data_IF_764534992691
#
_entry.id   IF_764534992691
#
_cell.length_a   1.000
_cell.length_b   1.000
_cell.length_c   1.000
_cell.angle_alpha   90.00
_cell.angle_beta   90.00
_cell.angle_gamma   90.00
#
_symmetry.space_group_name_H-M   'P 1'
#
loop_
_entity.id
_entity.type
_entity.pdbx_description
1 polymer ?
#
# COMPACT_ATOMS: atom_id res chain seq x y z
N UNK A 1 14.87 4.94 4.86
CA UNK A 1 13.97 6.31 5.21
C UNK A 1 12.83 5.01 5.88
N UNK A 2 12.21 4.82 4.51
CA UNK A 2 11.22 3.20 4.82
C UNK A 2 11.33 1.91 5.15
N UNK A 3 10.28 0.93 5.42
CA UNK A 3 10.74 -0.37 5.48
C UNK A 3 9.81 -0.96 5.51
N UNK A 4 9.40 -2.38 5.10
CA UNK A 4 8.31 -3.26 4.54
C UNK A 4 8.61 -4.44 5.31
N UNK A 5 8.01 -5.19 6.32
CA UNK A 5 7.33 -5.85 6.36
C UNK A 5 6.38 -7.06 5.43
N UNK A 6 6.64 -8.00 5.17
CA UNK A 6 5.73 -8.56 4.63
C UNK A 6 5.41 -10.07 5.15
N UNK A 7 3.85 -10.50 5.66
CA UNK A 7 4.28 -11.33 6.60
C UNK A 7 4.80 -13.10 6.27
N UNK A 8 5.81 -13.16 7.38
CA UNK A 8 6.62 -14.68 6.37
C UNK A 8 7.61 -14.36 5.72
N UNK A 9 8.17 -13.07 5.63
CA UNK A 9 9.33 -12.59 4.46
C UNK A 9 10.18 -12.10 5.34
N UNK A 10 11.17 -12.05 4.45
CA UNK A 10 12.15 -10.66 5.19
C UNK A 10 12.31 -9.59 4.86
N UNK A 11 12.54 -8.60 5.93
CA UNK A 11 12.59 -7.37 5.91
C UNK A 11 13.34 -6.48 4.18
N UNK A 12 12.06 -5.97 4.05
CA UNK A 12 12.49 -5.21 2.51
C UNK A 12 12.68 -3.67 2.60
N UNK A 13 13.82 -2.92 2.21
CA UNK A 13 13.92 -1.56 2.51
C UNK A 13 14.60 -0.91 1.16
N UNK A 14 14.20 -1.57 0.16
CA UNK A 14 14.39 -1.01 -1.77
C UNK A 14 13.21 -0.44 -1.99
N UNK A 15 12.80 0.56 -1.35
CA UNK A 15 11.71 1.35 -1.74
C UNK A 15 12.66 2.24 -3.02
N UNK A 16 12.00 2.34 -4.51
CA UNK A 16 11.93 2.87 -5.51
C UNK A 16 11.06 4.49 -5.06
N UNK A 17 12.16 5.45 -5.20
CA UNK A 17 11.93 6.88 -5.12
C UNK A 17 11.57 7.36 -6.85
N UNK A 18 9.70 7.75 -6.97
CA UNK A 18 9.01 7.76 -7.77
C UNK A 18 9.68 9.11 -8.61
N UNK A 19 8.91 9.49 -7.15
CA UNK A 19 9.05 11.02 -7.21
C UNK A 19 9.67 11.59 -5.78
N UNK A 20 9.57 12.78 -5.68
CA UNK A 20 10.80 13.42 -4.15
C UNK A 20 10.41 13.05 -3.28
N UNK A 21 8.64 13.15 -3.19
CA UNK A 21 7.65 12.70 -2.38
C UNK A 21 7.42 11.35 -2.35
N UNK A 22 7.22 10.63 -2.96
CA UNK A 22 6.73 9.24 -3.40
C UNK A 22 7.85 8.22 -3.74
N UNK A 23 6.97 7.12 -2.78
CA UNK A 23 7.89 6.26 -2.81
C UNK A 23 7.34 5.31 -3.21
N UNK A 24 7.90 3.67 -3.65
CA UNK A 24 6.77 2.60 -4.66
C UNK A 24 8.07 1.34 -4.29
N UNK A 25 6.81 0.31 -4.13
CA UNK A 25 7.67 -1.33 -3.68
C UNK A 25 6.84 -2.15 -4.49
N UNK A 26 7.33 -3.04 -4.92
CA UNK A 26 7.21 -4.34 -5.30
C UNK A 26 7.06 -5.39 -4.68
N UNK A 27 5.21 -6.38 -4.31
CA UNK A 27 5.31 -6.94 -3.86
C UNK A 27 5.19 -8.21 -4.05
N UNK A 28 6.26 -9.38 -4.75
CA UNK A 28 5.48 -10.43 -5.47
C UNK A 28 5.04 -11.43 -4.98
N UNK A 29 4.11 -12.60 -5.27
CA UNK A 29 3.35 -13.31 -4.66
C UNK A 29 2.10 -12.59 -3.84
N UNK A 30 2.32 -11.50 -4.32
CA UNK A 30 0.82 -11.08 -3.33
C UNK A 30 0.01 -11.60 -2.85
N UNK A 31 -1.05 -12.70 -3.93
CA UNK A 31 -1.40 -13.63 -3.30
C UNK A 31 -1.54 -13.90 -1.60
N UNK A 32 -0.78 -14.73 -1.89
CA UNK A 32 -0.06 -15.17 0.06
C UNK A 32 -0.11 -14.35 0.69
N UNK A 33 -0.03 -12.55 0.55
CA UNK A 33 -0.16 -11.99 1.72
C UNK A 33 -0.95 -11.30 2.26
N UNK A 34 -1.08 -11.84 3.84
CA UNK A 34 -2.25 -11.37 4.40
C UNK A 34 -2.23 -9.90 4.85
N UNK A 35 -0.69 -9.81 6.06
CA UNK A 35 -0.92 -8.38 6.11
C UNK A 35 0.85 -8.06 5.94
N UNK A 36 1.37 -6.80 5.92
CA UNK A 36 2.10 -5.98 5.65
C UNK A 36 2.16 -4.71 6.59
N UNK A 37 3.86 -4.80 7.01
CA UNK A 37 4.03 -3.93 8.22
C UNK A 37 4.35 -2.62 8.00
N UNK A 38 4.40 -1.37 7.58
CA UNK A 38 4.85 -0.52 7.35
C UNK A 38 5.80 0.41 8.38
N UNK A 39 7.24 0.74 8.05
CA UNK A 39 7.44 1.26 9.35
C UNK A 39 8.83 2.51 8.96
N UNK A 40 9.42 3.44 9.17
CA UNK A 40 10.39 4.34 9.44
C UNK A 40 11.69 3.33 9.98
N UNK A 41 12.54 3.51 9.39
CA UNK A 41 13.96 2.66 9.95
C UNK A 41 14.44 3.60 10.55
N UNK A 42 13.79 4.86 11.33
CA UNK A 42 14.84 5.46 11.77
C UNK A 42 16.09 6.54 11.55
N UNK A 43 16.72 6.32 10.11
CA UNK A 43 17.24 6.68 9.65
C UNK A 43 17.63 8.12 9.21
N UNK A 44 15.83 8.58 8.49
CA UNK A 44 15.82 9.91 8.18
C UNK A 44 14.04 9.93 8.83
N UNK A 45 13.67 11.14 9.65
CA UNK A 45 12.08 11.53 10.00
C UNK A 45 11.85 12.10 8.92
N UNK A 46 10.40 11.89 8.92
CA UNK A 46 9.87 13.06 7.67
C UNK A 46 10.01 14.02 8.47
N UNK A 47 9.76 15.18 7.21
CA UNK A 47 9.60 17.03 7.42
C UNK A 47 8.57 17.09 8.16
N UNK A 48 8.84 18.09 9.20
CA UNK A 48 8.20 18.62 10.35
C UNK A 48 6.74 18.89 9.30
N UNK A 49 5.77 18.71 10.16
CA UNK A 49 3.95 18.78 9.95
C UNK A 49 3.82 17.37 8.93
N UNK A 50 4.17 16.68 8.24
CA UNK A 50 4.52 15.51 7.42
C UNK A 50 4.41 14.02 7.83
N UNK A 51 3.68 13.33 7.04
CA UNK A 51 3.54 11.96 7.19
C UNK A 51 3.13 11.68 6.21
N UNK A 52 3.75 9.50 5.78
CA UNK A 52 3.60 8.71 4.77
C UNK A 52 2.66 8.41 4.89
N UNK A 53 1.63 8.84 3.77
CA UNK A 53 0.15 7.86 3.11
C UNK A 53 0.62 6.91 2.72
N UNK A 54 0.14 5.81 3.16
CA UNK A 54 0.85 4.81 2.62
C UNK A 54 -0.56 3.77 1.45
N UNK A 55 -0.06 3.36 0.65
CA UNK A 55 -1.11 2.97 -0.86
C UNK A 55 -0.88 1.75 -1.17
N UNK A 56 -2.31 0.71 -1.30
CA UNK A 56 -2.07 -0.28 -1.92
C UNK A 56 -2.49 -0.32 -3.30
N UNK A 57 -1.52 -0.66 -4.50
CA UNK A 57 -2.83 -0.91 -5.77
C UNK A 57 -2.30 -2.49 -6.48
N UNK A 58 -3.13 -3.01 -7.11
CA UNK A 58 -2.73 -4.08 -7.88
C UNK A 58 -2.51 -3.38 -9.35
N UNK A 59 -1.43 -4.09 -9.54
CA UNK A 59 -1.54 -3.55 -11.07
C UNK A 59 -2.25 -4.43 -12.24
N UNK A 60 -3.03 -3.58 -12.64
CA UNK A 60 -4.01 -4.40 -13.90
C UNK A 60 -3.10 -4.05 -15.35
N UNK A 61 -2.87 -4.88 -16.01
CA UNK A 61 -2.27 -5.39 -17.38
C UNK A 61 -3.23 -4.36 -18.91
N UNK A 62 -4.60 -4.18 -17.89
CA UNK A 62 -6.16 -3.65 -18.65
C UNK A 62 -6.58 -2.43 -18.14
N UNK A 63 -6.15 -2.06 -17.18
CA UNK A 63 -6.51 -0.58 -16.84
C UNK A 63 -5.81 0.11 -15.77
N UNK A 64 -5.36 1.18 -15.83
CA UNK A 64 -5.22 1.71 -14.83
C UNK A 64 -4.92 1.73 -13.38
N UNK A 65 -3.44 1.68 -12.41
CA UNK A 65 -3.93 0.94 -11.35
C UNK A 65 -4.49 1.66 -10.00
N UNK A 66 -5.64 0.69 -9.40
CA UNK A 66 -6.07 0.95 -8.79
C UNK A 66 -5.72 1.47 -7.01
N UNK A 67 -5.22 2.82 -6.82
CA UNK A 67 -4.67 2.88 -5.99
C UNK A 67 -5.90 2.97 -4.60
N UNK A 68 -5.40 2.12 -3.53
CA UNK A 68 -6.58 2.18 -2.11
C UNK A 68 -5.54 3.09 -1.40
N UNK A 69 -6.11 3.86 -0.41
CA UNK A 69 -5.53 4.52 0.76
C UNK A 69 -5.89 3.19 1.84
N UNK A 70 -4.39 2.41 2.31
CA UNK A 70 -4.52 2.20 4.02
C UNK A 70 -4.70 2.51 4.97
N UNK A 71 -4.26 3.89 4.86
CA UNK A 71 -3.74 4.92 6.54
C UNK A 71 -2.60 5.21 6.28
N UNK A 72 -1.83 5.64 7.21
CA UNK A 72 -0.37 6.97 7.44
C UNK A 72 0.48 6.36 8.28
N UNK A 73 1.73 6.29 8.32
CA UNK A 73 2.56 6.48 9.27
C UNK A 73 3.32 8.12 9.47
N UNK A 74 3.78 8.40 10.55
CA UNK A 74 4.58 9.83 10.54
C UNK A 74 5.43 9.75 11.97
N UNK A 75 6.48 10.72 11.91
CA UNK A 75 6.93 10.39 12.95
C UNK A 75 6.72 10.12 14.65
N UNK A 76 5.33 10.69 14.95
CA UNK A 76 4.61 10.24 16.14
C UNK A 76 4.28 8.60 16.21
N UNK A 77 3.83 8.48 14.97
CA UNK A 77 3.50 6.48 14.85
C UNK A 77 4.26 6.18 14.09
N UNK A 78 5.42 6.00 14.35
CA UNK A 78 6.53 5.35 12.86
C UNK A 78 5.94 4.02 12.41
N UNK A 79 4.97 3.54 12.56
CA UNK A 79 4.52 2.03 12.41
C UNK A 79 3.19 2.00 12.52
N UNK A 80 2.89 1.46 11.10
CA UNK A 80 1.70 0.75 11.23
C UNK A 80 1.27 -0.78 10.54
N UNK A 81 0.15 -1.65 10.68
CA UNK A 81 0.53 -2.92 10.15
C UNK A 81 -1.16 -2.75 9.64
N UNK A 82 -1.33 -3.54 8.16
CA UNK A 82 -2.06 -3.33 7.36
C UNK A 82 -3.10 -4.81 6.76
N UNK A 83 -3.80 -4.89 7.03
CA UNK A 83 -4.61 -6.08 6.75
C UNK A 83 -4.95 -6.25 4.95
N UNK A 84 -4.28 -6.98 3.86
CA UNK A 84 -4.50 -6.67 2.48
C UNK A 84 -5.48 -7.41 2.15
N UNK A 85 -5.47 -8.94 2.97
CA UNK A 85 -6.38 -9.55 2.55
C UNK A 85 -8.22 -9.59 2.48
N UNK A 86 -8.19 -8.45 3.26
CA UNK A 86 -9.66 -7.96 2.58
C UNK A 86 -10.24 -7.48 1.25
N UNK A 87 -9.07 -6.34 0.53
CA UNK A 87 -8.55 -6.17 0.15
C UNK A 87 -8.77 -7.05 -1.54
N UNK A 88 -8.19 -7.84 -1.50
CA UNK A 88 -8.40 -8.90 -2.61
C UNK A 88 -9.44 -9.58 -3.28
N UNK A 89 -10.50 -9.68 -2.01
CA UNK A 89 -11.77 -9.85 -2.42
C UNK A 89 -12.56 -8.91 -3.48
N UNK A 90 -12.57 -7.42 -2.91
CA UNK A 90 -12.83 -6.49 -3.56
C UNK A 90 -12.75 -6.51 -5.15
N UNK A 91 -10.89 -6.74 -5.71
CA UNK A 91 -10.49 -6.27 -6.69
C UNK A 91 -11.13 -8.04 -7.44
N UNK A 92 -11.55 -9.03 -6.60
CA UNK A 92 -11.88 -10.75 -7.24
C UNK A 92 -13.71 -9.84 -7.76
N UNK A 93 -13.86 -9.50 -6.75
CA UNK A 93 -15.46 -9.43 -6.84
C UNK A 93 -15.89 -8.36 -8.45
N UNK A 94 -14.76 -7.21 -8.09
CA UNK A 94 -15.21 -6.35 -9.66
C UNK A 94 -14.39 -7.07 -10.77
N UNK A 95 -13.75 -8.16 -10.85
CA UNK A 95 -13.47 -9.30 -12.08
C UNK A 95 -14.32 -10.08 -12.07
N UNK A 96 -15.28 -10.21 -11.19
CA UNK A 96 -15.94 -11.24 -11.02
C UNK A 96 -17.79 -11.50 -11.87
N UNK A 97 -17.59 -10.62 -12.41
CA UNK A 97 -18.73 -10.09 -13.48
C UNK A 97 -18.27 -10.71 -15.13
N UNK A 98 -17.69 -11.20 -14.96
CA UNK A 98 -17.17 -11.03 -16.83
C UNK A 98 -15.79 -12.32 -17.02
N UNK A 99 -16.57 -13.52 -16.53
CA UNK A 99 -16.10 -15.06 -17.42
C UNK A 99 -16.47 -16.48 -17.08
N UNK A 100 -16.85 -16.83 -17.68
CA UNK A 100 -17.32 -18.15 -17.93
C UNK A 100 -16.52 -19.17 -18.73
N UNK A 101 -15.73 -18.16 -20.06
CA UNK A 101 -14.46 -18.64 -20.42
C UNK A 101 -13.25 -17.63 -20.45
N UNK A 102 -12.19 -18.02 -20.26
CA UNK A 102 -10.89 -17.68 -20.36
C UNK A 102 -9.82 -17.24 -19.43
N UNK A 103 -9.36 -17.75 -18.06
CA UNK A 103 -8.41 -17.37 -17.57
C UNK A 103 -7.87 -15.52 -17.65
N UNK A 104 -8.39 -15.38 -16.17
CA UNK A 104 -8.23 -14.06 -15.57
C UNK A 104 -6.76 -13.82 -15.48
N UNK A 105 -5.55 -13.04 -15.89
CA UNK A 105 -4.14 -12.95 -15.85
C UNK A 105 -4.07 -12.28 -14.11
N UNK A 106 -4.42 -12.91 -13.40
CA UNK A 106 -4.56 -12.57 -11.61
C UNK A 106 -3.29 -12.03 -11.97
N UNK A 107 -2.80 -10.33 -11.25
CA UNK A 107 -1.51 -9.67 -11.71
C UNK A 107 -1.10 -10.70 -9.62
N UNK A 108 -0.01 -11.13 -9.87
CA UNK A 108 1.16 -11.92 -8.61
C UNK A 108 1.82 -10.64 -8.10
N UNK A 109 1.61 -9.84 -8.52
CA UNK A 109 2.29 -8.81 -7.95
C UNK A 109 1.77 -6.95 -7.67
N UNK A 110 1.54 -7.31 -6.44
CA UNK A 110 1.11 -5.83 -5.63
C UNK A 110 2.14 -4.90 -5.51
N UNK A 111 1.73 -3.59 -5.48
CA UNK A 111 2.47 -2.26 -5.29
C UNK A 111 1.90 -1.77 -4.16
N UNK A 112 3.16 -1.52 -3.13
CA UNK A 112 3.00 -0.30 -2.31
C UNK A 112 3.61 1.31 -2.69
N UNK A 113 2.77 1.68 -2.47
CA UNK A 113 2.80 3.56 -2.60
C UNK A 113 2.54 4.19 -1.34
N UNK A 114 3.93 5.16 -1.20
CA UNK A 114 4.09 5.95 0.11
C UNK A 114 4.28 7.26 -0.56
N UNK A 115 3.20 7.78 -0.06
CA UNK A 115 3.59 9.71 -0.24
C UNK A 115 3.45 9.93 1.12
N UNK A 116 4.45 11.24 0.73
CA UNK A 116 4.67 12.29 2.39
C UNK A 116 3.99 13.35 1.79
N UNK A 117 2.94 13.65 2.61
CA UNK A 117 1.66 14.25 2.84
C UNK A 117 1.69 15.43 3.53
N UNK A 118 1.09 16.25 3.80
CA UNK A 118 0.70 16.84 5.61
C UNK A 118 0.04 16.25 5.84
N UNK A 119 0.42 16.29 7.68
CA UNK A 119 -0.49 15.68 8.48
C UNK A 119 -2.08 16.05 8.81
N UNK A 120 -2.33 17.02 8.76
CA UNK A 120 -3.56 17.48 8.28
C UNK A 120 -4.73 17.12 7.06
N UNK A 121 -4.02 16.82 5.86
CA UNK A 121 -4.94 15.56 5.04
C UNK A 121 -4.93 14.72 5.31
N UNK A 122 -3.69 13.65 6.02
CA UNK A 122 -3.14 12.17 6.06
C UNK A 122 -4.92 11.87 7.26
N UNK A 123 -4.95 12.92 8.19
CA UNK A 123 -6.39 12.76 9.12
C UNK A 123 -7.50 12.56 8.25
N UNK A 124 -7.68 13.72 7.56
CA UNK A 124 -9.45 13.67 6.84
C UNK A 124 -9.26 12.69 5.97
N UNK A 125 -8.31 11.82 5.49
CA UNK A 125 -8.78 10.97 4.75
C UNK A 125 -8.61 10.02 5.60
N UNK A 126 -8.18 9.74 6.39
CA UNK A 126 -8.55 8.51 7.87
C UNK A 126 -9.87 8.44 7.91
N UNK A 127 -10.11 9.70 8.71
CA UNK A 127 -12.19 10.07 8.96
C UNK A 127 -12.92 9.34 7.48
N UNK A 128 -12.71 9.37 6.40
CA UNK A 128 -13.25 8.99 5.41
C UNK A 128 -13.65 7.46 5.29
N UNK A 129 -11.99 6.65 5.89
CA UNK A 129 -12.27 5.62 6.34
C UNK A 129 -12.34 5.15 6.91
N UNK A 130 -13.37 5.58 8.28
CA UNK A 130 -14.29 5.40 8.93
C UNK A 130 -15.30 5.45 9.35
N UNK A 131 -15.96 6.33 7.98
CA UNK A 131 -17.32 6.28 7.44
C UNK A 131 -17.71 5.67 6.55
N UNK A 132 -17.21 4.72 5.95
CA UNK A 132 -17.49 3.26 5.09
C UNK A 132 -17.52 2.32 5.79
#
# INVERSE_FOLDING_TARGET
MLGIIVSGRLVQTDFQQIYENQFLINVPDADNVNHIVIFLTGAIPFPEGTGGAVYFSWPDPSAPPNWQFLGYISNTKPSAIFKISSLKKNHEFENSNLSIFGVDKISHVAQIGISVEPLTKLLSNLLQLCLL
#
